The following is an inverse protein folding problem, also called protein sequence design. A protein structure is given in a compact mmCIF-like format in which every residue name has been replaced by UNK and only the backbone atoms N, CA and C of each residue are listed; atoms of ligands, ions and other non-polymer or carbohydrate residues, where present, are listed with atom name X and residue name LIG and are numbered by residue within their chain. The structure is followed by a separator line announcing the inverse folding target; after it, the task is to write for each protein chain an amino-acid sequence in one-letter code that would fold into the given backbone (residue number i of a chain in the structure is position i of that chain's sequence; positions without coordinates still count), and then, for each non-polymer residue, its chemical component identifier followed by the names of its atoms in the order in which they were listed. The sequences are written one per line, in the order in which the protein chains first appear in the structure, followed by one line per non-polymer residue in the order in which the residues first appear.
data_IF_949911885492
#
_entry.id   IF_949911885492
#
_cell.length_a   1.000
_cell.length_b   1.000
_cell.length_c   1.000
_cell.angle_alpha   90.00
_cell.angle_beta   90.00
_cell.angle_gamma   90.00
#
_symmetry.space_group_name_H-M   'P 1'
#
loop_
_entity.id
_entity.type
_entity.pdbx_description
1 polymer ?
#
# COMPACT_ATOMS: atom_id res chain seq x y z
N UNK A 1 -21.83 -11.69 18.21
CA UNK A 1 -21.48 -12.25 17.36
C UNK A 1 -19.78 -12.11 17.59
N UNK A 2 -19.35 -13.61 16.74
CA UNK A 2 -18.46 -14.90 17.30
C UNK A 2 -16.58 -13.62 17.80
N UNK A 3 -16.28 -13.68 18.73
CA UNK A 3 -15.04 -13.34 18.81
C UNK A 3 -13.75 -14.38 17.98
N UNK A 4 -13.38 -14.29 16.66
CA UNK A 4 -12.68 -14.95 16.32
C UNK A 4 -11.16 -14.68 16.89
N UNK A 5 -11.05 -15.46 18.39
CA UNK A 5 -9.56 -15.62 18.77
C UNK A 5 -8.75 -16.90 18.36
N UNK A 6 -8.26 -16.60 16.93
CA UNK A 6 -7.32 -17.82 16.81
C UNK A 6 -6.52 -17.23 16.04
N UNK A 7 -4.80 -17.43 16.38
CA UNK A 7 -3.47 -17.93 15.90
C UNK A 7 -2.77 -16.65 15.22
N UNK A 8 -2.35 -15.50 16.36
CA UNK A 8 -1.12 -14.74 16.09
C UNK A 8 -0.24 -14.61 17.41
N UNK A 9 0.41 -15.67 17.31
CA UNK A 9 1.19 -15.57 19.11
C UNK A 9 2.63 -15.17 19.03
N UNK A 10 2.98 -14.17 18.03
CA UNK A 10 4.51 -13.89 17.59
C UNK A 10 4.46 -12.41 17.13
N UNK A 11 3.73 -11.87 16.17
CA UNK A 11 3.84 -10.63 14.97
C UNK A 11 3.28 -9.95 15.83
N UNK A 12 4.10 -8.41 16.20
CA UNK A 12 4.11 -7.04 16.55
C UNK A 12 3.40 -6.32 15.44
N UNK A 13 2.31 -5.59 16.45
CA UNK A 13 1.52 -4.44 15.41
C UNK A 13 3.03 -3.48 14.45
N UNK A 14 2.67 -3.40 13.19
CA UNK A 14 3.43 -2.54 12.47
C UNK A 14 3.27 -1.30 11.76
N UNK A 15 3.86 -0.48 12.14
CA UNK A 15 3.81 1.26 11.51
C UNK A 15 3.75 1.19 10.38
N UNK A 16 2.22 2.05 10.30
CA UNK A 16 2.16 1.90 8.45
C UNK A 16 1.61 3.53 8.38
N UNK A 17 2.27 4.36 7.11
CA UNK A 17 1.95 5.51 7.02
C UNK A 17 0.85 5.52 6.05
N UNK A 18 0.26 4.60 5.34
CA UNK A 18 -0.21 4.64 3.95
C UNK A 18 -1.48 5.40 3.59
N UNK A 19 -2.47 5.46 4.90
CA UNK A 19 -3.64 6.38 5.35
C UNK A 19 -3.66 7.56 4.75
N UNK A 20 -2.54 8.05 5.78
CA UNK A 20 -1.94 9.24 5.65
C UNK A 20 -1.90 9.68 4.02
N UNK A 21 -1.41 8.96 3.57
CA UNK A 21 -0.65 9.16 1.96
C UNK A 21 -2.28 9.30 1.24
N UNK A 22 -2.85 8.09 1.58
CA UNK A 22 -4.17 7.74 0.67
C UNK A 22 -4.79 9.02 0.97
N UNK A 23 -5.23 10.00 1.58
CA UNK A 23 -6.00 10.89 2.11
C UNK A 23 -4.72 12.74 1.22
N UNK A 24 -4.09 12.07 1.43
CA UNK A 24 -3.68 13.35 0.79
C UNK A 24 -3.65 13.63 -0.69
N UNK A 25 -3.67 11.88 -1.78
CA UNK A 25 -3.47 11.92 -2.89
C UNK A 25 -5.19 12.24 -3.06
N UNK A 26 -5.90 11.62 -2.47
CA UNK A 26 -7.64 12.54 -2.50
C UNK A 26 -7.64 13.56 -2.45
N UNK A 27 -6.73 14.11 -1.49
CA UNK A 27 -7.47 15.99 -1.37
C UNK A 27 -6.62 16.40 -3.07
N UNK A 28 -5.51 15.63 -3.34
CA UNK A 28 -5.37 16.10 -4.96
C UNK A 28 -5.84 16.04 -5.65
N UNK A 29 -6.04 14.54 -6.10
CA UNK A 29 -7.20 14.73 -6.79
C UNK A 29 -8.31 15.31 -6.62
N UNK A 30 -8.73 15.83 -5.60
CA UNK A 30 -9.96 16.45 -5.65
C UNK A 30 -9.68 18.10 -6.28
N UNK A 31 -8.31 18.27 -5.96
CA UNK A 31 -7.62 19.40 -6.64
C UNK A 31 -7.26 19.78 -8.01
N UNK A 32 -7.95 18.82 -8.68
CA UNK A 32 -6.92 18.07 -9.89
C UNK A 32 -5.62 18.36 -10.30
N UNK A 33 -5.00 18.13 -9.01
CA UNK A 33 -3.51 17.52 -9.07
C UNK A 33 -3.28 16.02 -9.15
N UNK A 34 -3.25 15.70 -10.50
CA UNK A 34 -3.24 14.27 -11.33
C UNK A 34 -1.92 13.90 -10.61
N UNK A 35 -1.05 14.61 -11.50
CA UNK A 35 0.39 13.90 -11.02
C UNK A 35 0.58 14.13 -9.78
N UNK A 36 0.72 14.77 -8.67
CA UNK A 36 0.80 14.33 -7.16
C UNK A 36 -0.01 13.78 -6.72
N UNK A 37 -1.73 13.32 -7.17
CA UNK A 37 -1.98 12.61 -6.60
C UNK A 37 -1.51 10.57 -6.85
N UNK A 38 -1.18 10.89 -8.32
CA UNK A 38 -0.21 9.32 -8.75
C UNK A 38 0.83 9.49 -7.71
N UNK A 39 1.62 10.05 -7.67
CA UNK A 39 2.78 9.73 -6.50
C UNK A 39 2.60 9.64 -5.68
N UNK A 40 1.51 10.08 -4.68
CA UNK A 40 1.02 9.84 -3.06
C UNK A 40 0.80 8.66 -3.41
N UNK A 41 -0.21 8.24 -4.55
CA UNK A 41 -0.98 6.92 -4.43
C UNK A 41 -0.24 5.87 -4.20
N UNK A 42 1.07 5.72 -5.11
CA UNK A 42 2.47 4.90 -5.29
C UNK A 42 2.70 4.76 -4.28
N UNK A 43 3.45 5.86 -3.74
CA UNK A 43 4.09 5.80 -2.25
C UNK A 43 3.32 5.49 -1.00
N UNK A 44 1.70 5.44 -1.13
CA UNK A 44 0.89 4.77 -0.25
C UNK A 44 1.39 3.32 -0.48
N UNK A 45 0.62 3.15 -1.66
CA UNK A 45 1.18 1.46 -1.75
C UNK A 45 1.92 0.67 -1.94
N UNK A 46 3.25 1.71 -2.01
CA UNK A 46 4.77 1.46 -1.39
C UNK A 46 4.99 0.91 0.18
N UNK A 47 4.21 1.76 1.30
CA UNK A 47 4.28 2.20 2.69
C UNK A 47 3.73 1.01 3.16
N UNK A 48 2.37 0.66 2.27
CA UNK A 48 1.63 -0.16 2.89
C UNK A 48 2.26 -1.91 2.15
N UNK A 49 2.62 -1.99 1.10
CA UNK A 49 3.68 -3.34 0.85
C UNK A 49 4.89 -3.73 1.94
N UNK A 50 5.50 -2.33 2.16
CA UNK A 50 6.88 -2.67 2.92
C UNK A 50 6.30 -3.16 4.63
N UNK A 51 5.15 -2.66 5.28
CA UNK A 51 4.86 -2.69 6.08
C UNK A 51 3.65 -4.24 6.52
N UNK A 52 3.23 -4.86 4.89
CA UNK A 52 3.12 -6.34 4.84
C UNK A 52 4.04 -6.79 5.47
N UNK A 53 5.22 -6.38 4.34
CA UNK A 53 6.33 -7.42 4.04
C UNK A 53 7.33 -7.63 5.40
N UNK A 54 7.13 -6.33 6.36
CA UNK A 54 7.68 -6.57 7.60
C UNK A 54 6.58 -7.43 8.89
N UNK A 55 5.63 -7.13 8.53
CA UNK A 55 4.41 -8.01 9.43
C UNK A 55 4.53 -9.55 9.39
N UNK A 56 4.56 -9.94 7.82
CA UNK A 56 4.63 -11.64 7.53
C UNK A 56 6.39 -12.05 7.66
N UNK A 57 7.09 -10.91 7.49
CA UNK A 57 8.50 -11.98 8.15
C UNK A 57 8.86 -12.08 6.58
N UNK A 58 8.38 -11.43 5.81
CA UNK A 58 8.73 -11.32 3.87
C UNK A 58 10.67 -10.71 4.00
N UNK A 59 11.62 -12.28 3.78
CA UNK A 59 12.93 -11.96 3.71
C UNK A 59 13.06 -12.08 2.13
N UNK A 60 14.03 -10.81 1.83
CA UNK A 60 14.46 -10.79 0.37
C UNK A 60 16.09 -11.13 0.37
N UNK A 61 16.40 -11.84 -0.46
CA UNK A 61 18.02 -11.82 -1.05
C UNK A 61 18.60 -10.84 -0.75
N UNK A 62 18.70 -9.74 -1.11
CA UNK A 62 19.17 -8.46 -1.29
C UNK A 62 18.80 -7.49 -0.24
N UNK A 63 19.76 -6.85 0.62
CA UNK A 63 19.75 -5.75 1.29
C UNK A 63 19.88 -4.24 0.29
N UNK A 64 18.69 -4.01 -0.78
CA UNK A 64 18.48 -2.78 -1.43
C UNK A 64 17.89 -1.77 -0.50
N UNK A 65 18.82 -0.85 -0.65
CA UNK A 65 18.23 0.42 0.13
C UNK A 65 16.69 1.23 -0.46
N UNK A 66 16.26 0.41 -1.49
CA UNK A 66 14.54 1.04 -1.47
C UNK A 66 14.43 -0.02 -2.31
N UNK A 67 12.80 -0.79 -2.22
CA UNK A 67 12.35 -1.63 -2.78
C UNK A 67 11.17 -0.94 -3.90
N UNK A 68 11.29 -1.54 -5.08
CA UNK A 68 9.88 -1.36 -5.71
C UNK A 68 8.33 -1.83 -5.04
N UNK A 69 7.19 -1.02 -5.62
CA UNK A 69 5.94 -1.83 -5.32
C UNK A 69 6.22 -3.45 -5.35
N UNK A 70 6.12 -3.24 -6.96
CA UNK A 70 5.97 -5.07 -7.73
C UNK A 70 6.93 -6.09 -6.80
N UNK A 71 8.26 -5.79 -6.40
CA UNK A 71 8.53 -6.68 -6.09
C UNK A 71 8.73 -6.95 -4.85
N UNK A 72 7.82 -6.04 -3.86
CA UNK A 72 7.30 -6.42 -2.86
C UNK A 72 5.75 -6.93 -2.95
N UNK A 73 5.40 -6.92 -3.61
CA UNK A 73 4.09 -7.77 -4.03
C UNK A 73 4.38 -9.21 -4.39
N UNK A 74 5.14 -8.99 -5.28
CA UNK A 74 5.85 -10.55 -6.12
C UNK A 74 6.43 -11.93 -4.44
N UNK A 75 7.11 -10.61 -3.81
CA UNK A 75 7.40 -10.96 -2.11
C UNK A 75 6.18 -11.81 -1.47
N UNK A 76 5.19 -10.97 -0.85
CA UNK A 76 4.31 -11.67 -0.68
C UNK A 76 3.33 -12.42 -0.57
N UNK A 77 3.24 -12.50 -2.74
CA UNK A 77 2.34 -13.68 -2.91
C UNK A 77 3.20 -14.63 -3.10
N UNK A 78 4.41 -15.24 -3.35
CA UNK A 78 5.36 -16.31 -3.49
C UNK A 78 5.15 -16.53 -1.77
N UNK A 79 5.03 -15.63 -0.59
CA UNK A 79 5.38 -16.11 0.82
C UNK A 79 3.71 -16.65 1.04
N UNK A 80 2.45 -16.98 0.13
CA UNK A 80 1.54 -16.97 0.44
C UNK A 80 0.40 -15.90 1.28
N UNK A 81 0.96 -14.58 1.18
CA UNK A 81 0.33 -13.82 2.50
C UNK A 81 -0.75 -12.90 1.04
N UNK A 82 -0.63 -12.88 -0.27
CA UNK A 82 -0.89 -12.37 -1.25
C UNK A 82 -2.04 -12.75 -2.02
N UNK A 83 -3.05 -12.95 -2.25
CA UNK A 83 -3.75 -14.08 -3.29
C UNK A 83 -3.43 -13.06 -4.75
N UNK A 84 -3.95 -13.56 -5.64
CA UNK A 84 -3.77 -13.56 -6.89
C UNK A 84 -4.52 -12.08 -7.25
N UNK A 85 -5.55 -12.17 -6.85
CA UNK A 85 -6.53 -11.24 -7.26
C UNK A 85 -5.85 -9.58 -6.42
N UNK A 86 -5.60 -9.84 -5.31
CA UNK A 86 -5.25 -8.69 -4.57
C UNK A 86 -3.64 -8.20 -5.30
N UNK A 87 -2.85 -9.22 -6.14
CA UNK A 87 -1.72 -8.79 -6.68
C UNK A 87 -2.08 -8.29 -7.74
N UNK A 88 -3.45 -8.50 -8.87
CA UNK A 88 -2.97 -8.42 -10.07
C UNK A 88 -4.01 -6.69 -9.69
N UNK A 89 -4.62 -6.60 -8.61
CA UNK A 89 -4.75 -4.73 -8.52
C UNK A 89 -3.55 -4.34 -7.73
N UNK A 90 -3.10 -4.58 -7.09
CA UNK A 90 -2.25 -3.63 -6.64
C UNK A 90 -0.83 -3.48 -7.74
N UNK A 91 -0.45 -4.67 -8.98
CA UNK A 91 -0.07 -4.29 -10.08
C UNK A 91 -0.99 -2.71 -11.06
N UNK A 92 -2.01 -3.27 -11.19
CA UNK A 92 -2.82 -2.19 -12.04
C UNK A 92 -2.92 -0.67 -11.69
N UNK A 93 -3.45 -0.49 -10.14
CA UNK A 93 -2.57 1.17 -9.11
C UNK A 93 -1.46 1.34 -9.36
N UNK A 94 -0.02 1.04 -9.49
CA UNK A 94 1.23 0.83 -9.44
C UNK A 94 1.23 1.39 -10.65
N UNK A 95 0.80 0.56 -12.02
CA UNK A 95 0.52 1.24 -13.29
C UNK A 95 0.37 2.23 -13.48
N UNK A 96 -1.07 2.53 -13.46
CA UNK A 96 -1.70 4.21 -13.52
C UNK A 96 -1.10 5.15 -12.59
N UNK A 97 -0.56 5.28 -11.26
CA UNK A 97 0.42 5.81 -10.31
C UNK A 97 1.52 5.77 -11.06
N UNK A 98 2.11 5.37 -11.58
CA UNK A 98 3.63 5.42 -12.50
C UNK A 98 3.12 6.42 -13.97
N UNK A 99 1.93 6.23 -14.44
CA UNK A 99 1.38 6.26 -15.68
C UNK A 99 1.75 7.91 -15.20
N UNK A 100 0.86 8.08 -14.21
CA UNK A 100 0.71 9.83 -13.96
C UNK A 100 2.39 10.01 -13.33
N UNK A 101 2.70 9.61 -13.01
CA UNK A 101 3.78 10.37 -12.27
C UNK A 101 5.06 10.58 -13.90
N UNK A 102 4.79 10.21 -14.83
CA UNK A 102 5.63 9.92 -15.69
C UNK A 102 5.10 11.04 -17.07
N UNK A 103 3.76 11.75 -16.13
CA UNK A 103 3.25 12.80 -17.14
C UNK A 103 2.44 12.33 -17.99
N UNK A 104 2.21 11.15 -17.87
CA UNK A 104 0.84 10.62 -18.81
C UNK A 104 -0.24 10.51 -18.35
N UNK A 105 -1.45 10.18 -19.41
CA UNK A 105 -2.98 10.65 -19.22
C UNK A 105 -3.49 8.87 -18.53
N UNK A 106 -3.84 9.64 -17.46
CA UNK A 106 -5.10 8.59 -16.44
C UNK A 106 -6.44 8.97 -16.37
N UNK A 107 -7.21 8.47 -16.66
CA UNK A 107 -8.97 9.04 -16.05
C UNK A 107 -8.75 9.24 -14.84
N UNK A 108 -9.49 10.57 -14.57
CA UNK A 108 -9.16 10.48 -12.74
C UNK A 108 -10.60 9.35 -11.67
N UNK A 109 -11.72 8.88 -12.77
CA UNK A 109 -11.72 7.96 -12.08
C UNK A 109 -11.26 6.80 -11.60
N UNK A 110 -10.43 6.17 -12.77
CA UNK A 110 -9.66 5.10 -12.29
C UNK A 110 -8.91 5.29 -10.83
N UNK A 111 -8.31 6.72 -10.50
CA UNK A 111 -7.78 6.86 -9.44
C UNK A 111 -8.30 7.10 -8.29
N UNK A 112 -9.85 7.60 -8.15
CA UNK A 112 -10.47 7.26 -7.37
C UNK A 112 -10.68 5.90 -6.79
N UNK A 113 -10.91 4.82 -8.16
CA UNK A 113 -11.28 3.48 -8.15
C UNK A 113 -9.92 2.73 -7.30
N UNK A 114 -8.64 3.30 -7.50
CA UNK A 114 -7.51 2.59 -7.01
C UNK A 114 -7.39 3.13 -5.36
N UNK A 115 -8.07 4.77 -5.57
CA UNK A 115 -7.70 5.16 -3.87
C UNK A 115 -8.99 4.24 -3.06
N UNK A 116 -9.76 4.00 -3.60
CA UNK A 116 -10.86 3.05 -2.50
C UNK A 116 -10.10 1.64 -2.55
N UNK A 117 -9.59 1.07 -3.41
CA UNK A 117 -9.45 -0.13 -3.24
C UNK A 117 -8.08 -0.37 -2.24
N UNK A 118 -7.16 1.04 -2.30
CA UNK A 118 -5.89 0.82 -1.43
C UNK A 118 -6.94 1.06 -0.03
N UNK A 119 -8.03 2.01 0.76
CA UNK A 119 -8.17 1.81 1.60
C UNK A 119 -8.98 0.55 2.00
N UNK A 120 -9.83 -0.57 1.50
CA UNK A 120 -9.90 -1.73 1.03
C UNK A 120 -8.81 -2.56 1.84
N UNK A 121 -7.84 -2.57 1.22
CA UNK A 121 -6.78 -3.33 1.54
C UNK A 121 -6.26 -2.60 2.94
N UNK A 122 -6.00 -1.29 3.38
CA UNK A 122 -5.41 -1.36 4.63
C UNK A 122 -6.58 -0.97 5.93
N UNK A 123 -8.20 -1.21 5.14
CA UNK A 123 -8.95 -1.87 6.26
C UNK A 123 -8.97 -3.80 6.65
N UNK A 124 -8.35 -4.41 5.54
CA UNK A 124 -8.68 -5.45 5.74
C UNK A 124 -7.37 -5.54 6.22
N UNK A 125 -6.24 -4.64 7.03
CA UNK A 125 -4.94 -5.29 7.59
C UNK A 125 -5.19 -4.96 8.87
N UNK A 126 -5.56 -4.57 9.94
CA UNK A 126 -5.79 -4.26 11.03
C UNK A 126 -4.85 -3.70 11.95
N UNK A 127 -3.70 -4.79 11.71
CA UNK A 127 -2.53 -4.92 12.33
C UNK A 127 -1.24 -3.86 11.96
N UNK A 128 -1.60 -3.46 11.32
CA UNK A 128 -1.16 -1.84 10.06
C UNK A 128 -1.46 -0.65 11.32
N UNK A 129 -0.61 -0.38 12.15
CA UNK A 129 -1.68 0.59 13.06
C UNK A 129 -0.55 2.13 12.60
N UNK A 130 -1.04 3.20 12.33
CA UNK A 130 -1.17 4.37 12.40
C UNK A 130 0.05 5.10 13.00
N UNK A 131 0.95 5.32 12.31
CA UNK A 131 2.43 5.83 13.41
C UNK A 131 1.38 6.95 14.17
N UNK A 132 1.85 6.93 16.14
CA UNK A 132 1.54 8.07 16.97
C UNK A 132 2.40 9.17 16.27
N UNK A 133 1.23 10.51 16.29
CA UNK A 133 1.91 11.68 15.76
C UNK A 133 2.75 12.03 17.25
N UNK A 134 4.58 12.08 17.22
CA UNK A 134 5.52 12.20 17.61
C UNK A 134 6.46 11.17 17.65
N UNK A 135 6.26 10.00 16.66
CA UNK A 135 7.38 9.19 16.75
C UNK A 135 8.70 10.07 15.85
N UNK A 136 9.50 10.76 16.24
CA UNK A 136 11.11 11.42 15.53
C UNK A 136 11.70 10.23 14.61
N UNK A 137 11.47 10.52 12.96
CA UNK A 137 12.16 10.19 12.23
C UNK A 137 13.82 9.90 12.35
#
# INVERSE_FOLDING_TARGET
MVMLAVRELHHRPVECNARALLFKSQTALESNRLIEAGCHLREAVRVFLAAECEYWGVKFAKKKCRRTPGEMAHALRKAGQLEKFGFDWLEEIVGYANTLAHCGFVRPSLIATSLEIMHMFCDGSPYLVQPKAGGRV
#
